data_IF_888218034975
#
_entry.id   IF_888218034975
#
_cell.length_a   1.000
_cell.length_b   1.000
_cell.length_c   1.000
_cell.angle_alpha   90.00
_cell.angle_beta   90.00
_cell.angle_gamma   90.00
#
_symmetry.space_group_name_H-M   'P 1'
#
loop_
_entity.id
_entity.type
_entity.pdbx_description
1 polymer ?
#
# COMPACT_ATOMS: atom_id res chain seq x y z
N UNK A 1 15.20 -24.83 -37.39
CA UNK A 1 14.83 -24.64 -35.47
C UNK A 1 14.19 -23.76 -35.33
N UNK A 2 13.16 -23.61 -34.75
CA UNK A 2 12.05 -22.64 -34.12
C UNK A 2 12.55 -22.31 -32.65
N UNK A 3 12.84 -21.07 -33.06
CA UNK A 3 12.72 -20.60 -31.39
C UNK A 3 11.81 -20.49 -30.79
N UNK A 4 11.96 -20.70 -29.36
CA UNK A 4 10.77 -20.74 -28.80
C UNK A 4 10.64 -18.96 -27.43
N UNK A 5 9.15 -18.95 -28.34
CA UNK A 5 8.88 -17.93 -27.64
C UNK A 5 8.46 -17.94 -25.74
N UNK A 6 8.76 -16.91 -25.21
CA UNK A 6 8.40 -16.17 -24.16
C UNK A 6 7.42 -16.86 -23.35
N UNK A 7 6.84 -17.32 -22.57
CA UNK A 7 5.78 -17.76 -21.75
C UNK A 7 5.42 -17.07 -20.99
N UNK A 8 3.87 -16.14 -20.89
CA UNK A 8 3.66 -15.29 -20.36
C UNK A 8 2.06 -15.39 -19.55
N UNK A 9 2.33 -15.37 -17.83
CA UNK A 9 1.35 -15.34 -17.02
C UNK A 9 0.09 -14.46 -17.69
N UNK A 10 -1.10 -14.14 -17.92
CA UNK A 10 -2.03 -13.18 -18.14
C UNK A 10 -2.65 -13.41 -16.89
N UNK A 11 -1.92 -12.45 -15.90
CA UNK A 11 -3.22 -12.26 -14.32
C UNK A 11 -3.89 -11.06 -14.78
N UNK A 12 -5.41 -11.63 -14.97
CA UNK A 12 -6.66 -10.96 -15.67
C UNK A 12 -6.71 -9.77 -14.37
N UNK A 13 -6.68 -8.48 -14.33
CA UNK A 13 -7.06 -7.54 -13.40
C UNK A 13 -7.73 -6.71 -13.94
N UNK A 14 -9.31 -6.95 -13.06
CA UNK A 14 -10.58 -5.94 -13.12
C UNK A 14 -10.14 -4.71 -12.14
N UNK A 15 -9.33 -4.11 -12.90
CA UNK A 15 -8.55 -2.33 -12.43
C UNK A 15 -9.70 -1.58 -12.60
N UNK A 16 -11.04 -2.28 -11.97
CA UNK A 16 -12.00 -0.58 -12.08
C UNK A 16 -11.63 0.22 -10.40
N UNK A 17 -10.18 0.75 -10.63
CA UNK A 17 -10.40 1.65 -9.77
C UNK A 17 -11.72 2.80 -9.39
N UNK A 18 -12.60 2.26 -8.40
CA UNK A 18 -13.94 2.91 -7.97
C UNK A 18 -12.89 3.48 -7.08
N UNK A 19 -12.95 4.87 -7.29
CA UNK A 19 -12.73 6.07 -6.42
C UNK A 19 -13.54 5.92 -5.32
N UNK A 20 -12.71 5.50 -3.95
CA UNK A 20 -13.28 5.36 -2.61
C UNK A 20 -13.38 7.05 -2.50
N UNK A 21 -14.83 7.34 -2.10
CA UNK A 21 -15.73 8.54 -2.49
C UNK A 21 -14.51 9.38 -1.17
N UNK A 22 -13.93 10.48 -1.97
CA UNK A 22 -13.58 11.78 -1.92
C UNK A 22 -13.27 12.23 -3.25
N UNK A 23 -14.40 13.20 -3.28
CA UNK A 23 -14.12 13.64 -5.04
C UNK A 23 -12.85 14.75 -5.04
N UNK A 24 -12.26 14.64 -5.99
CA UNK A 24 -11.64 15.52 -6.39
C UNK A 24 -11.02 15.36 -8.46
N UNK A 25 -11.67 15.82 -8.94
CA UNK A 25 -11.11 15.77 -10.44
C UNK A 25 -9.98 17.16 -10.37
N UNK A 26 -8.58 16.75 -10.55
CA UNK A 26 -8.24 17.71 -11.50
C UNK A 26 -7.73 17.76 -12.69
N UNK A 27 -7.99 18.37 -13.40
CA UNK A 27 -7.56 19.01 -14.95
C UNK A 27 -6.28 19.54 -14.32
N UNK A 28 -5.25 19.29 -15.70
CA UNK A 28 -4.22 19.51 -15.98
C UNK A 28 -3.90 21.13 -15.86
N UNK A 29 -3.16 21.89 -15.25
CA UNK A 29 -2.31 23.16 -14.92
C UNK A 29 -0.64 22.66 -15.47
N UNK A 30 -0.50 23.27 -16.89
CA UNK A 30 0.65 23.34 -16.76
C UNK A 30 1.90 23.85 -16.36
N UNK A 31 3.28 23.48 -15.84
CA UNK A 31 4.66 23.55 -15.53
C UNK A 31 5.75 22.83 -16.10
N UNK A 32 6.08 23.05 -16.87
CA UNK A 32 7.60 22.79 -17.68
C UNK A 32 8.46 22.86 -15.88
N UNK A 33 9.17 21.94 -15.66
CA UNK A 33 10.43 21.89 -15.24
C UNK A 33 11.30 20.55 -15.12
N UNK A 34 11.79 20.06 -16.97
CA UNK A 34 12.70 19.09 -16.28
C UNK A 34 14.13 19.64 -16.15
N UNK A 35 15.04 18.95 -15.36
CA UNK A 35 16.19 18.77 -15.39
C UNK A 35 16.52 17.25 -15.86
N UNK A 36 17.43 17.12 -17.23
CA UNK A 36 18.16 15.85 -17.59
C UNK A 36 18.71 15.59 -16.76
N UNK A 37 18.60 13.95 -16.77
CA UNK A 37 18.88 12.93 -15.96
C UNK A 37 19.84 12.00 -17.29
N UNK A 38 21.11 12.76 -16.95
CA UNK A 38 22.17 11.57 -17.69
C UNK A 38 22.31 10.21 -17.36
N UNK A 39 23.08 9.94 -17.85
CA UNK A 39 23.03 8.49 -18.55
C UNK A 39 23.40 7.21 -17.23
N UNK A 40 22.50 6.93 -16.66
CA UNK A 40 22.44 5.83 -15.24
C UNK A 40 22.67 4.31 -16.13
N UNK A 41 23.78 4.03 -16.23
CA UNK A 41 24.18 2.59 -16.52
C UNK A 41 22.81 1.44 -15.94
N UNK A 42 21.80 1.48 -16.72
CA UNK A 42 21.30 -0.04 -17.15
C UNK A 42 21.38 -1.44 -16.65
N UNK A 43 21.56 -1.58 -15.39
CA UNK A 43 21.17 -3.28 -14.61
C UNK A 43 20.17 -3.82 -15.23
N UNK A 44 19.76 -4.12 -16.33
CA UNK A 44 18.41 -4.80 -16.16
C UNK A 44 19.01 -6.79 -16.02
N UNK A 45 19.03 -6.64 -14.41
CA UNK A 45 18.83 -8.13 -13.69
C UNK A 45 17.39 -8.64 -13.72
N UNK A 46 17.33 -9.01 -15.72
CA UNK A 46 15.60 -9.76 -15.45
C UNK A 46 16.42 -11.61 -14.79
N UNK A 47 15.48 -11.54 -13.39
CA UNK A 47 15.89 -12.45 -12.82
C UNK A 47 14.77 -13.74 -13.45
N UNK A 48 15.14 -14.54 -14.40
CA UNK A 48 14.67 -15.36 -15.16
C UNK A 48 14.18 -16.38 -13.48
N UNK A 49 13.08 -16.30 -13.27
CA UNK A 49 12.76 -17.16 -12.39
C UNK A 49 12.35 -18.24 -12.99
N UNK A 50 13.48 -19.67 -13.02
CA UNK A 50 13.62 -20.68 -13.45
C UNK A 50 12.59 -21.96 -12.80
N UNK A 51 10.92 -21.32 -13.13
CA UNK A 51 10.15 -22.32 -13.13
C UNK A 51 10.05 -23.35 -13.70
N UNK A 52 10.08 -24.30 -13.83
CA UNK A 52 10.26 -25.49 -14.54
C UNK A 52 9.38 -25.39 -15.89
N UNK A 53 10.01 -25.76 -17.12
CA UNK A 53 9.45 -25.76 -18.77
C UNK A 53 8.53 -26.52 -18.72
N UNK A 54 6.84 -26.07 -18.20
CA UNK A 54 5.57 -26.46 -18.39
C UNK A 54 5.32 -25.68 -19.35
N UNK A 55 4.70 -25.80 -20.77
CA UNK A 55 4.20 -24.48 -21.41
C UNK A 55 3.00 -24.17 -21.69
N UNK A 56 2.49 -24.15 -20.54
CA UNK A 56 0.89 -24.48 -20.03
C UNK A 56 0.88 -22.96 -19.68
N UNK A 57 0.13 -22.39 -20.58
CA UNK A 57 -0.40 -20.72 -20.32
C UNK A 57 -1.74 -21.08 -19.36
N UNK A 58 -1.72 -20.46 -18.22
CA UNK A 58 -2.86 -20.73 -16.84
C UNK A 58 -3.10 -19.28 -16.76
N UNK A 59 -4.57 -19.27 -16.61
CA UNK A 59 -5.07 -17.69 -15.95
C UNK A 59 -5.23 -17.94 -14.69
N UNK A 60 -5.65 -16.73 -14.20
CA UNK A 60 -6.03 -16.41 -12.34
C UNK A 60 -6.91 -15.19 -12.49
N UNK A 61 -7.99 -15.00 -12.03
CA UNK A 61 -8.34 -14.35 -11.18
C UNK A 61 -7.88 -13.40 -10.30
N UNK A 62 -7.71 -12.41 -9.92
CA UNK A 62 -7.35 -11.26 -8.81
C UNK A 62 -7.96 -9.93 -8.35
N UNK A 63 -8.30 -9.87 -6.94
CA UNK A 63 -9.39 -8.47 -6.72
C UNK A 63 -8.37 -7.84 -5.77
N UNK A 64 -8.34 -6.30 -5.49
CA UNK A 64 -8.03 -6.06 -3.96
C UNK A 64 -9.86 -5.44 -3.36
N UNK A 65 -9.66 -5.23 -1.90
CA UNK A 65 -10.69 -4.61 -1.59
C UNK A 65 -9.28 -4.01 -0.16
N UNK A 66 -9.37 -2.86 -0.28
CA UNK A 66 -8.36 -1.93 0.64
C UNK A 66 -6.86 -2.50 0.66
N UNK A 67 -6.28 -2.75 1.53
CA UNK A 67 -5.10 -3.90 1.16
C UNK A 67 -5.45 -5.22 1.20
N UNK A 68 -6.50 -5.22 1.44
CA UNK A 68 -6.62 -6.83 1.48
C UNK A 68 -6.93 -7.60 -0.34
N UNK A 69 -6.64 -8.45 -0.44
CA UNK A 69 -6.62 -9.58 -1.96
C UNK A 69 -6.96 -10.69 -1.68
N UNK A 70 -7.51 -10.96 -2.92
CA UNK A 70 -8.06 -12.17 -3.46
C UNK A 70 -7.26 -12.11 -4.54
N UNK A 71 -7.21 -13.88 -4.43
CA UNK A 71 -6.81 -14.63 -5.78
C UNK A 71 -7.69 -15.92 -5.84
N UNK A 72 -7.81 -16.47 -7.34
CA UNK A 72 -8.61 -18.02 -7.42
C UNK A 72 -7.41 -18.66 -7.65
N UNK A 73 -7.82 -19.98 -7.91
CA UNK A 73 -6.75 -20.89 -8.06
C UNK A 73 -6.56 -20.59 -9.90
N UNK A 74 -4.97 -20.79 -10.45
CA UNK A 74 -4.56 -20.91 -11.74
C UNK A 74 -5.38 -21.90 -12.39
N UNK A 75 -6.02 -21.37 -13.80
CA UNK A 75 -6.63 -22.86 -14.45
C UNK A 75 -6.26 -22.45 -16.13
N UNK A 76 -6.38 -23.42 -16.88
CA UNK A 76 -5.72 -23.24 -18.34
C UNK A 76 -7.19 -22.55 -19.61
N UNK A 77 -8.14 -22.72 -18.61
CA UNK A 77 -9.35 -22.37 -19.48
C UNK A 77 -9.41 -20.64 -19.14
N UNK A 78 -9.86 -20.08 -20.43
CA UNK A 78 -10.09 -18.64 -19.60
C UNK A 78 -11.47 -18.52 -19.40
N UNK A 79 -12.66 -19.28 -19.95
CA UNK A 79 -14.32 -19.18 -19.51
C UNK A 79 -14.32 -19.69 -18.29
N UNK A 80 -13.49 -20.26 -17.38
CA UNK A 80 -13.64 -20.59 -16.06
C UNK A 80 -12.97 -19.46 -15.11
N UNK A 81 -11.67 -18.88 -15.80
CA UNK A 81 -10.97 -18.19 -14.88
C UNK A 81 -11.84 -16.77 -15.05
N UNK A 82 -12.59 -16.06 -16.00
CA UNK A 82 -13.70 -15.32 -15.73
C UNK A 82 -15.04 -15.74 -15.35
N UNK A 83 -15.28 -17.18 -14.95
CA UNK A 83 -15.92 -17.11 -13.86
C UNK A 83 -15.89 -16.77 -12.38
N UNK A 84 -14.54 -17.82 -12.07
CA UNK A 84 -13.63 -17.08 -10.87
C UNK A 84 -13.62 -15.39 -10.68
N UNK A 85 -13.21 -15.05 -11.62
CA UNK A 85 -13.49 -13.32 -11.73
C UNK A 85 -14.72 -12.64 -11.41
N UNK A 86 -15.84 -12.98 -11.90
CA UNK A 86 -17.21 -12.75 -11.18
C UNK A 86 -17.47 -13.09 -10.06
N UNK A 87 -17.12 -14.11 -9.51
CA UNK A 87 -17.15 -14.77 -7.96
C UNK A 87 -16.84 -13.76 -7.36
N UNK A 88 -15.67 -13.51 -7.42
CA UNK A 88 -14.50 -12.81 -6.95
C UNK A 88 -14.72 -11.04 -6.73
N UNK A 89 -15.89 -10.87 -8.30
CA UNK A 89 -16.25 -9.08 -7.94
C UNK A 89 -17.43 -9.64 -7.24
N UNK A 90 -18.03 -10.30 -7.30
CA UNK A 90 -19.48 -10.33 -6.63
C UNK A 90 -19.02 -10.18 -4.43
N UNK A 91 -18.26 -11.23 -4.37
CA UNK A 91 -17.83 -11.09 -2.99
C UNK A 91 -17.37 -9.48 -2.69
N UNK A 92 -16.25 -8.65 -3.68
CA UNK A 92 -15.52 -7.49 -3.59
C UNK A 92 -17.38 -6.60 -3.10
N UNK A 93 -17.93 -6.33 -3.67
CA UNK A 93 -19.29 -6.17 -3.82
C UNK A 93 -19.74 -6.09 -2.74
N UNK A 94 -20.07 -7.14 -2.23
CA UNK A 94 -20.92 -7.55 -0.92
C UNK A 94 -19.83 -7.03 0.22
N UNK A 95 -18.64 -7.50 0.16
CA UNK A 95 -17.69 -6.81 1.61
C UNK A 95 -18.35 -5.37 1.57
N UNK A 96 -18.15 -4.25 0.14
CA UNK A 96 -18.23 -3.22 0.17
C UNK A 96 -19.85 -2.29 0.75
N UNK A 97 -20.55 -2.97 -0.21
CA UNK A 97 -22.16 -2.84 0.74
C UNK A 97 -22.38 -2.93 2.04
N UNK A 98 -21.74 -4.34 2.66
CA UNK A 98 -21.75 -4.47 4.31
C UNK A 98 -21.23 -3.64 4.88
N UNK A 99 -19.79 -2.71 4.21
CA UNK A 99 -19.23 -1.61 5.45
C UNK A 99 -19.69 -0.63 4.95
N UNK A 100 -20.13 -0.16 4.02
CA UNK A 100 -21.19 1.11 3.73
C UNK A 100 -22.18 0.89 4.88
N UNK A 101 -23.22 -0.37 4.87
CA UNK A 101 -24.27 -0.04 6.03
C UNK A 101 -23.98 -0.43 7.50
N UNK A 102 -22.68 -0.18 6.99
CA UNK A 102 -21.96 -0.04 9.35
C UNK A 102 -21.92 -1.13 9.71
N UNK A 103 -21.33 -2.16 9.00
CA UNK A 103 -21.02 -3.56 9.70
C UNK A 103 -19.15 -3.08 9.05
N UNK A 104 -18.43 -4.04 10.36
CA UNK A 104 -17.10 -4.31 10.43
C UNK A 104 -17.09 -4.88 9.35
N UNK A 105 -15.05 -4.53 8.43
CA UNK A 105 -15.14 -5.65 7.43
C UNK A 105 -14.86 -6.95 7.12
N UNK A 106 -14.30 -7.43 8.35
CA UNK A 106 -14.00 -8.87 8.64
C UNK A 106 -15.60 -9.65 8.81
N UNK A 107 -16.74 -9.08 9.35
CA UNK A 107 -18.10 -9.52 9.12
C UNK A 107 -18.31 -10.11 7.68
N UNK A 108 -18.27 -8.26 7.20
CA UNK A 108 -18.72 -8.26 5.69
C UNK A 108 -18.17 -9.57 5.10
N UNK A 109 -17.07 -9.50 5.43
CA UNK A 109 -16.35 -10.46 4.60
C UNK A 109 -16.45 -12.08 4.84
N UNK A 110 -16.72 -12.15 5.90
CA UNK A 110 -16.90 -13.81 6.03
C UNK A 110 -18.46 -14.37 6.02
N UNK A 111 -19.20 -13.07 5.76
CA UNK A 111 -20.91 -13.22 5.56
C UNK A 111 -20.89 -12.88 4.41
N UNK A 112 -20.19 -12.46 3.21
CA UNK A 112 -19.62 -12.43 1.53
C UNK A 112 -19.47 -13.65 1.22
N UNK A 113 -18.53 -14.29 1.80
CA UNK A 113 -17.89 -15.79 1.39
C UNK A 113 -19.16 -16.46 1.30
N UNK A 114 -19.81 -16.88 2.72
CA UNK A 114 -20.40 -17.87 2.72
C UNK A 114 -21.89 -17.62 1.73
N UNK A 115 -22.60 -16.33 1.87
CA UNK A 115 -22.99 -16.18 0.61
C UNK A 115 -23.18 -16.65 -0.87
N UNK A 116 -21.62 -16.04 -1.17
CA UNK A 116 -20.81 -16.59 -2.35
C UNK A 116 -21.10 -17.58 -2.66
N UNK A 117 -20.39 -18.55 -1.65
CA UNK A 117 -20.26 -20.01 -1.80
C UNK A 117 -21.59 -20.90 -1.71
N UNK A 118 -22.74 -20.51 -1.35
CA UNK A 118 -23.91 -20.97 -1.71
C UNK A 118 -24.64 -20.72 -2.42
N UNK A 119 -23.99 -19.90 -3.36
CA UNK A 119 -25.11 -19.33 -4.47
C UNK A 119 -24.17 -19.99 -5.61
N UNK A 120 -22.97 -20.61 -5.49
CA UNK A 120 -22.38 -21.04 -6.49
C UNK A 120 -22.30 -22.74 -6.23
N UNK A 121 -22.79 -23.48 -5.39
CA UNK A 121 -23.19 -24.42 -5.11
C UNK A 121 -22.00 -25.63 -4.32
N UNK A 122 -20.85 -24.30 -4.02
CA UNK A 122 -19.83 -24.66 -3.40
C UNK A 122 -20.19 -24.90 -2.18
N UNK A 123 -19.68 -26.40 -1.35
CA UNK A 123 -20.18 -26.91 0.06
C UNK A 123 -19.01 -26.25 0.80
N UNK A 124 -17.60 -25.83 0.58
CA UNK A 124 -16.77 -25.61 1.51
C UNK A 124 -16.16 -24.34 1.05
N UNK A 125 -15.37 -23.26 1.34
CA UNK A 125 -14.69 -21.90 0.98
C UNK A 125 -13.13 -22.51 0.05
N UNK A 126 -12.89 -23.50 0.49
CA UNK A 126 -11.59 -24.52 -0.33
C UNK A 126 -11.93 -24.93 -1.36
N UNK A 127 -13.41 -25.28 -2.07
CA UNK A 127 -14.01 -25.67 -3.41
C UNK A 127 -13.27 -24.55 -4.66
N UNK A 128 -13.97 -23.34 -3.83
CA UNK A 128 -13.21 -21.95 -4.31
C UNK A 128 -11.94 -21.72 -4.89
N UNK A 129 -11.37 -22.60 -4.25
CA UNK A 129 -9.81 -22.42 -4.34
C UNK A 129 -9.10 -21.05 -4.28
N UNK A 130 -9.71 -20.29 -3.64
CA UNK A 130 -9.46 -18.41 -3.13
C UNK A 130 -7.84 -18.61 -2.15
N UNK A 131 -7.44 -17.97 -2.52
CA UNK A 131 -6.40 -17.77 -1.45
C UNK A 131 -6.66 -15.76 -1.34
N UNK A 132 -5.96 -15.43 0.00
CA UNK A 132 -5.88 -14.21 0.63
C UNK A 132 -4.40 -13.95 0.54
N UNK A 133 -4.50 -12.72 0.46
CA UNK A 133 -2.99 -11.91 0.71
C UNK A 133 -3.24 -10.64 0.92
N UNK A 134 -2.06 -10.07 1.99
CA UNK A 134 -2.24 -8.16 2.51
C UNK A 134 -1.27 -7.57 0.67
N UNK A 135 -1.94 -6.83 -0.12
CA UNK A 135 -0.67 -5.49 -0.37
C UNK A 135 -0.75 -4.09 0.25
N UNK A 136 0.27 -4.04 0.39
CA UNK A 136 0.93 -3.34 1.56
C UNK A 136 1.87 -2.13 1.10
N UNK A 137 1.77 -0.56 0.80
CA UNK A 137 2.42 0.23 0.50
C UNK A 137 3.35 0.67 1.45
N UNK A 138 4.62 1.31 1.59
CA UNK A 138 5.33 1.81 2.66
C UNK A 138 5.59 3.22 1.77
N UNK A 139 5.16 4.19 1.08
CA UNK A 139 5.85 4.76 -0.12
C UNK A 139 7.30 5.82 0.42
N UNK A 140 7.07 6.22 1.62
CA UNK A 140 8.07 7.07 1.99
C UNK A 140 9.50 5.91 2.43
N UNK A 141 9.39 5.05 2.49
CA UNK A 141 10.54 4.17 2.83
C UNK A 141 10.62 3.19 1.64
N UNK A 142 10.08 2.47 0.59
CA UNK A 142 10.59 1.59 -0.45
C UNK A 142 9.61 1.89 -1.95
N UNK A 143 9.50 3.53 -1.86
CA UNK A 143 8.77 4.26 -2.93
C UNK A 143 7.82 3.98 -3.09
N UNK A 144 7.14 4.73 -4.34
CA UNK A 144 5.65 4.98 -4.38
C UNK A 144 5.09 3.78 -5.40
N UNK A 145 6.11 3.08 -6.27
CA UNK A 145 5.45 2.11 -7.02
C UNK A 145 5.72 0.45 -6.32
N UNK A 146 6.35 0.20 -5.26
CA UNK A 146 6.93 -0.94 -5.03
C UNK A 146 5.83 -1.07 -3.81
N UNK A 147 5.21 -2.10 -4.15
CA UNK A 147 4.09 -3.00 -3.13
C UNK A 147 4.65 -4.16 -2.60
N UNK A 148 4.63 -4.25 -1.44
CA UNK A 148 5.03 -5.46 -0.11
C UNK A 148 3.51 -6.72 -0.50
N UNK A 149 3.74 -7.61 -0.56
CA UNK A 149 2.60 -8.81 -0.85
C UNK A 149 3.11 -9.53 0.43
N UNK A 150 2.06 -10.12 1.40
CA UNK A 150 2.06 -11.04 2.45
C UNK A 150 1.89 -12.25 1.77
N UNK A 151 2.68 -13.63 2.06
CA UNK A 151 2.35 -15.47 1.18
C UNK A 151 0.93 -15.35 1.03
N UNK A 152 0.50 -16.14 0.34
CA UNK A 152 -1.11 -16.17 -0.06
C UNK A 152 -1.10 -17.32 0.97
N UNK A 153 -2.53 -17.17 1.65
CA UNK A 153 -3.37 -17.92 2.53
C UNK A 153 -4.46 -17.97 2.27
N UNK A 154 -4.54 -19.68 2.61
CA UNK A 154 -6.05 -20.14 2.01
C UNK A 154 -6.91 -20.47 3.40
N UNK A 155 -6.38 -19.84 4.26
CA UNK A 155 -7.60 -19.80 5.35
C UNK A 155 -7.65 -18.01 6.06
N UNK A 156 -9.64 -18.23 5.44
CA UNK A 156 -9.81 -16.47 5.56
C UNK A 156 -9.56 -15.98 7.44
N UNK A 157 -10.21 -16.63 7.99
CA UNK A 157 -9.95 -16.47 9.49
C UNK A 157 -8.21 -15.62 9.86
N UNK A 158 -6.92 -16.88 9.47
CA UNK A 158 -5.74 -16.29 9.27
C UNK A 158 -5.19 -14.85 8.59
N UNK A 159 -5.60 -15.04 7.76
CA UNK A 159 -5.77 -13.76 6.67
C UNK A 159 -6.35 -12.17 7.42
N UNK A 160 -7.71 -12.46 7.94
CA UNK A 160 -7.98 -11.49 8.43
C UNK A 160 -7.14 -11.14 9.86
N UNK A 161 -6.76 -12.01 10.32
CA UNK A 161 -6.33 -11.73 12.29
C UNK A 161 -4.80 -11.22 11.39
N UNK A 162 -4.54 -11.29 10.19
CA UNK A 162 -2.70 -10.88 9.77
C UNK A 162 -3.11 -9.48 9.39
N UNK A 163 -4.61 -9.13 9.26
CA UNK A 163 -5.20 -7.57 8.29
C UNK A 163 -4.70 -6.51 9.65
N UNK A 164 -5.82 -7.40 10.64
CA UNK A 164 -5.89 -6.23 11.63
C UNK A 164 -4.87 -5.32 12.27
N UNK A 165 -3.66 -5.85 12.59
CA UNK A 165 -2.52 -5.24 12.97
C UNK A 165 -1.98 -4.34 11.85
N UNK A 166 -2.03 -4.90 10.45
CA UNK A 166 -1.32 -3.92 9.42
C UNK A 166 -2.05 -3.33 9.00
N UNK A 167 -3.59 -3.01 9.56
CA UNK A 167 -4.85 -1.59 8.97
C UNK A 167 -4.71 -0.90 10.68
N UNK A 168 -4.26 -1.25 11.89
CA UNK A 168 -3.84 -0.15 12.85
C UNK A 168 -2.73 0.93 12.66
N UNK A 169 -1.70 -0.04 11.73
CA UNK A 169 -0.22 0.13 11.35
C UNK A 169 -0.60 1.57 10.26
N UNK A 170 -1.31 1.15 9.54
CA UNK A 170 -1.81 2.39 8.29
C UNK A 170 -3.31 3.11 8.59
N UNK A 171 -3.48 3.09 9.86
CA UNK A 171 -4.42 4.04 10.19
C UNK A 171 -3.75 4.98 11.45
N UNK A 172 -2.47 4.64 12.19
CA UNK A 172 -1.58 5.29 12.87
C UNK A 172 -1.00 6.50 12.40
N UNK A 173 -0.62 6.11 11.07
CA UNK A 173 -0.05 7.53 9.88
C UNK A 173 -1.55 8.32 9.32
N UNK A 174 -2.39 7.89 9.12
CA UNK A 174 -3.85 8.39 8.39
C UNK A 174 -4.54 9.59 9.19
N UNK A 175 -4.74 10.80 8.76
CA UNK A 175 -5.55 11.33 9.55
C UNK A 175 -6.58 11.62 9.20
N UNK A 176 -7.89 11.27 9.64
CA UNK A 176 -9.06 11.25 9.19
C UNK A 176 -9.71 10.32 7.60
N UNK A 177 -8.68 9.22 7.94
CA UNK A 177 -9.33 7.69 7.24
C UNK A 177 -8.37 8.12 5.80
N UNK A 178 -7.60 9.25 5.11
CA UNK A 178 -7.68 9.63 3.94
C UNK A 178 -5.80 9.39 4.01
N UNK A 179 -5.41 8.41 3.36
CA UNK A 179 -3.74 8.42 2.95
C UNK A 179 -3.39 9.50 2.18
N UNK A 180 -2.99 10.45 3.05
CA UNK A 180 -2.36 11.37 2.15
C UNK A 180 -1.19 11.61 1.72
N UNK A 181 -1.28 12.23 0.14
CA UNK A 181 0.30 12.97 0.24
C UNK A 181 0.90 13.75 0.89
N UNK A 182 2.21 13.48 0.86
CA UNK A 182 2.73 14.00 1.94
C UNK A 182 3.02 13.83 3.76
N UNK A 183 3.39 12.89 3.70
CA UNK A 183 3.50 11.82 5.23
C UNK A 183 3.78 12.77 6.06
N UNK A 184 5.26 12.85 5.93
CA UNK A 184 6.11 14.35 6.73
C UNK A 184 5.59 15.58 6.99
N UNK A 185 4.14 15.74 6.09
CA UNK A 185 3.67 17.20 6.86
C UNK A 185 3.18 17.28 7.59
N UNK A 186 2.40 15.56 8.54
CA UNK A 186 1.33 15.59 9.31
C UNK A 186 2.26 14.46 10.41
N UNK A 187 3.42 14.04 10.34
CA UNK A 187 3.71 12.85 11.11
C UNK A 187 5.11 13.17 11.10
N UNK A 188 5.78 13.42 12.47
CA UNK A 188 7.33 13.24 12.48
C UNK A 188 8.79 12.42 12.14
N UNK A 189 9.26 12.72 11.96
CA UNK A 189 10.37 11.40 11.24
C UNK A 189 10.61 10.55 12.15
N UNK A 190 10.13 10.69 13.67
CA UNK A 190 10.44 9.84 14.77
C UNK A 190 9.29 8.68 14.92
N UNK A 191 8.09 9.36 14.23
CA UNK A 191 6.57 8.63 14.16
C UNK A 191 6.59 7.45 13.17
N UNK A 192 7.36 8.22 11.80
CA UNK A 192 7.51 7.53 10.39
C UNK A 192 8.36 6.30 10.61
N UNK A 193 9.45 6.66 11.49
CA UNK A 193 10.86 5.46 12.00
C UNK A 193 10.09 4.43 12.70
N UNK A 194 8.83 4.36 13.81
CA UNK A 194 8.86 3.75 14.97
C UNK A 194 7.71 3.02 14.21
N UNK A 195 6.97 3.66 13.36
CA UNK A 195 5.51 2.70 12.27
C UNK A 195 6.34 1.79 11.24
N UNK A 196 7.41 2.29 10.62
CA UNK A 196 8.26 1.85 9.56
C UNK A 196 8.92 0.19 10.57
N UNK A 197 9.52 0.41 11.83
CA UNK A 197 10.03 -0.53 12.61
C UNK A 197 8.96 -1.82 13.31
N UNK A 198 8.06 -1.55 13.23
CA UNK A 198 6.80 -2.31 13.69
C UNK A 198 6.33 -2.82 12.32
N UNK A 199 6.23 -2.21 11.59
CA UNK A 199 5.22 -2.67 10.36
C UNK A 199 6.69 -3.78 9.61
N UNK A 200 7.84 -3.72 9.82
CA UNK A 200 8.98 -4.38 9.19
C UNK A 200 9.44 -5.63 10.05
N UNK A 201 8.97 -5.85 11.28
CA UNK A 201 8.49 -6.88 12.19
C UNK A 201 7.54 -7.71 12.18
N UNK A 202 6.18 -7.24 11.85
CA UNK A 202 5.23 -7.87 11.75
C UNK A 202 5.33 -8.22 10.67
N UNK A 203 5.92 -7.66 9.35
CA UNK A 203 5.66 -8.38 8.37
C UNK A 203 6.89 -9.45 7.76
N UNK A 204 7.91 -9.08 8.35
CA UNK A 204 8.69 -10.31 8.77
C UNK A 204 8.18 -11.41 9.07
N UNK A 205 7.56 -11.71 10.35
CA UNK A 205 6.23 -12.43 10.97
C UNK A 205 5.53 -13.06 9.94
N UNK A 206 4.53 -12.38 9.45
CA UNK A 206 4.07 -12.61 8.44
C UNK A 206 4.21 -13.65 7.13
N UNK A 207 5.61 -12.99 6.92
CA UNK A 207 6.30 -13.96 6.07
C UNK A 207 6.66 -15.39 7.03
N UNK A 208 7.16 -15.43 7.84
CA UNK A 208 8.07 -16.40 8.39
C UNK A 208 6.88 -17.52 9.03
N UNK A 209 6.01 -17.22 9.97
CA UNK A 209 5.45 -17.91 10.64
C UNK A 209 4.08 -18.26 10.06
N UNK A 210 4.04 -18.01 8.92
CA UNK A 210 2.49 -18.76 8.09
C UNK A 210 2.93 -20.03 7.26
N UNK A 211 3.79 -20.69 7.46
CA UNK A 211 4.41 -21.86 7.24
C UNK A 211 3.69 -23.42 7.37
N UNK A 212 3.09 -23.28 8.25
CA UNK A 212 2.01 -24.26 8.54
C UNK A 212 0.74 -23.99 7.59
N UNK A 213 0.25 -22.73 7.43
CA UNK A 213 -0.86 -22.85 6.38
C UNK A 213 -0.34 -22.27 5.23
N UNK A 214 0.53 -22.16 4.75
CA UNK A 214 0.98 -21.44 3.58
C UNK A 214 0.47 -23.12 2.60
N UNK A 215 -0.37 -22.63 1.57
CA UNK A 215 -0.47 -24.01 0.48
C UNK A 215 0.49 -24.41 0.07
N UNK A 216 0.57 -25.46 -0.43
CA UNK A 216 1.08 -26.70 -1.28
C UNK A 216 2.17 -25.61 -2.45
N UNK A 217 1.72 -24.31 -3.09
CA UNK A 217 2.67 -24.23 -4.07
C UNK A 217 3.67 -22.82 -2.95
N UNK A 218 3.06 -22.74 -2.05
CA UNK A 218 3.98 -21.45 -1.15
C UNK A 218 5.09 -22.04 -1.57
N UNK A 219 6.59 -21.26 -2.24
CA UNK A 219 8.07 -21.04 -2.26
C UNK A 219 8.31 -21.34 -0.40
N UNK A 220 9.71 -22.13 -0.64
CA UNK A 220 9.98 -23.03 0.72
C UNK A 220 10.03 -21.59 1.59
N UNK A 221 9.74 -21.98 3.10
CA UNK A 221 9.59 -20.77 4.02
C UNK A 221 11.20 -19.85 3.92
N UNK A 222 10.82 -18.69 3.96
CA UNK A 222 11.51 -17.72 3.91
C UNK A 222 12.79 -17.56 5.13
N UNK A 223 13.62 -17.62 5.06
CA UNK A 223 14.65 -17.38 6.18
C UNK A 223 14.09 -15.74 6.68
N UNK A 224 13.82 -15.66 7.76
CA UNK A 224 14.04 -14.07 8.55
C UNK A 224 14.65 -13.57 7.86
N UNK A 225 15.95 -13.88 8.19
CA UNK A 225 17.57 -13.13 7.43
C UNK A 225 16.73 -12.67 6.11
N UNK A 226 16.88 -13.53 4.94
CA UNK A 226 16.22 -12.94 3.48
C UNK A 226 15.29 -12.43 3.57
N UNK A 227 14.48 -12.38 4.16
CA UNK A 227 13.06 -11.43 4.36
C UNK A 227 13.62 -9.77 4.97
N UNK A 228 14.44 -9.87 5.70
CA UNK A 228 14.54 -8.63 6.28
C UNK A 228 16.38 -8.02 5.36
N UNK A 229 16.56 -8.53 4.48
CA UNK A 229 17.76 -7.90 3.91
C UNK A 229 16.86 -7.74 2.49
N UNK A 230 16.08 -8.29 1.95
CA UNK A 230 15.11 -7.74 0.86
C UNK A 230 13.97 -6.83 1.59
N UNK A 231 13.89 -6.36 2.69
CA UNK A 231 13.00 -4.75 2.89
C UNK A 231 14.11 -3.60 3.15
N UNK A 232 16.04 -4.04 3.67
CA UNK A 232 16.74 -3.50 3.55
C UNK A 232 17.25 -3.20 2.63
N UNK A 233 17.03 -4.03 1.34
CA UNK A 233 17.94 -3.60 -0.12
C UNK A 233 16.43 -2.58 -0.66
N UNK A 234 14.89 -2.48 -0.23
CA UNK A 234 14.23 -1.54 -0.77
C UNK A 234 14.37 -0.77 -0.28
N UNK A 235 14.64 -0.49 1.32
CA UNK A 235 14.87 1.01 1.92
C UNK A 235 15.82 1.98 1.17
N UNK A 236 17.09 1.07 0.97
CA UNK A 236 18.45 1.75 0.26
C UNK A 236 18.26 1.79 -0.97
N UNK A 237 17.67 1.32 -2.02
CA UNK A 237 17.25 1.54 -3.15
C UNK A 237 16.46 3.33 -3.30
N UNK A 238 15.70 3.17 -2.63
CA UNK A 238 14.77 4.46 -1.76
C UNK A 238 15.68 5.51 -1.67
N UNK A 239 16.49 5.36 -1.24
CA UNK A 239 17.73 6.19 -0.15
C UNK A 239 17.51 7.97 -0.32
N UNK A 240 17.85 8.16 -2.10
CA UNK A 240 17.79 9.48 -2.87
C UNK A 240 16.72 9.81 -2.48
N UNK A 241 15.61 10.00 -2.64
CA UNK A 241 14.40 10.07 -2.83
C UNK A 241 13.79 10.46 -1.39
N UNK A 242 13.98 9.45 -0.23
CA UNK A 242 14.29 9.99 0.92
C UNK A 242 14.97 10.98 1.44
N UNK A 243 15.83 11.42 1.00
CA UNK A 243 16.92 12.24 1.22
C UNK A 243 16.22 13.79 0.79
N UNK A 244 16.24 13.53 -0.49
CA UNK A 244 15.18 14.90 -1.21
C UNK A 244 13.80 15.36 -0.93
N UNK A 245 13.33 14.32 -0.16
CA UNK A 245 11.79 14.88 0.70
C UNK A 245 12.00 14.99 1.90
N UNK A 246 12.88 14.56 2.76
CA UNK A 246 13.85 15.33 3.94
C UNK A 246 14.31 16.73 4.06
N UNK A 247 15.15 16.60 3.07
CA UNK A 247 15.63 18.32 2.81
C UNK A 247 14.30 19.09 2.24
N UNK A 248 14.02 18.99 1.43
CA UNK A 248 12.63 19.60 0.82
C UNK A 248 11.41 20.24 2.41
N UNK A 249 10.77 18.78 3.68
CA UNK A 249 10.54 19.37 4.42
C UNK A 249 11.19 20.00 5.53
N UNK A 250 12.95 19.53 6.17
CA UNK A 250 13.54 20.79 6.57
C UNK A 250 12.91 22.34 5.76
N UNK A 251 13.35 22.36 4.31
CA UNK A 251 13.48 23.75 4.19
C UNK A 251 11.57 24.48 4.30
N UNK A 252 10.93 23.69 3.99
CA UNK A 252 9.53 24.42 4.64
C UNK A 252 9.42 24.85 6.06
N UNK A 253 9.98 24.36 6.95
CA UNK A 253 10.19 24.18 8.26
C UNK A 253 10.53 25.16 8.49
N UNK A 254 12.35 25.49 8.06
CA UNK A 254 12.51 26.38 8.29
C UNK A 254 11.97 27.76 7.91
N UNK A 255 11.43 27.78 6.97
CA UNK A 255 10.51 29.22 6.05
C UNK A 255 9.91 29.49 7.03
N UNK A 256 9.13 28.64 7.40
CA UNK A 256 7.62 28.49 8.42
C UNK A 256 7.80 29.11 9.79
N UNK A 257 8.98 28.68 10.53
CA UNK A 257 9.66 29.51 11.73
C UNK A 257 10.27 30.90 11.34
N UNK A 258 10.86 30.75 10.36
CA UNK A 258 11.18 32.65 9.76
C UNK A 258 9.86 33.34 10.12
N UNK A 259 8.98 32.94 8.98
CA UNK A 259 8.10 33.42 8.79
C UNK A 259 7.24 34.02 9.88
N UNK A 260 6.79 32.92 11.20
CA UNK A 260 6.42 33.21 12.33
C UNK A 260 7.36 34.43 12.97
N UNK A 261 8.75 33.79 13.54
CA UNK A 261 9.84 34.96 14.10
C UNK A 261 9.73 36.25 13.78
N UNK A 262 9.42 36.71 12.26
CA UNK A 262 9.20 37.72 11.49
C UNK A 262 7.98 38.58 11.92
N UNK A 263 7.16 37.35 12.01
CA UNK A 263 5.63 37.93 12.64
C UNK A 263 5.60 38.73 13.96
N UNK A 264 6.19 37.65 14.69
CA UNK A 264 6.49 38.11 16.39
C UNK A 264 7.20 39.33 16.35
N UNK A 265 8.44 39.81 16.00
CA UNK A 265 9.06 40.98 15.57
C UNK A 265 8.30 42.13 15.28
N UNK A 266 7.06 41.92 14.55
CA UNK A 266 6.52 43.10 13.83
C UNK A 266 5.58 43.57 14.82
N UNK A 267 5.06 42.20 15.35
CA UNK A 267 3.88 42.59 16.93
C UNK A 267 4.85 43.18 17.78
N UNK A 268 5.75 42.45 18.21
CA UNK A 268 6.56 43.63 19.54
C UNK A 268 6.88 45.05 19.19
N UNK A 269 7.56 45.16 17.65
CA UNK A 269 7.80 46.87 16.95
C UNK A 269 6.40 47.52 17.47
N UNK A 270 5.10 46.62 16.59
CA UNK A 270 3.96 47.57 17.27
C UNK A 270 3.87 48.11 18.01
N UNK A 271 3.80 46.99 19.32
CA UNK A 271 3.93 46.70 20.73
C UNK A 271 4.31 48.57 21.21
N UNK A 272 5.98 48.03 21.15
CA UNK A 272 7.03 49.16 21.76
C UNK A 272 6.23 50.78 21.30
N UNK A 273 6.16 51.21 19.72
CA UNK A 273 5.50 52.25 19.09
C UNK A 273 4.27 52.71 19.83
N UNK A 274 3.45 51.57 20.25
CA UNK A 274 2.36 51.73 20.98
C UNK A 274 2.51 52.53 21.90
N UNK A 275 3.68 51.94 23.17
CA UNK A 275 3.61 52.36 24.04
C UNK A 275 4.29 54.01 24.57
N UNK A 276 5.41 54.10 23.61
CA UNK A 276 5.86 54.76 22.99
C UNK A 276 5.07 56.49 22.82
N UNK A 277 3.95 56.01 21.85
CA UNK A 277 2.82 57.09 21.56
C UNK A 277 2.07 57.25 23.05
N UNK A 278 1.45 56.04 23.99
CA UNK A 278 0.99 56.39 25.18
C UNK A 278 1.95 57.04 26.05
N UNK A 279 3.22 57.03 26.33
CA UNK A 279 4.19 57.92 27.27
C UNK A 279 3.96 59.15 26.43
N UNK A 280 4.39 59.47 25.16
CA UNK A 280 4.18 60.70 25.15
C UNK A 280 2.76 61.53 25.22
N UNK A 281 1.78 60.98 25.34
CA UNK A 281 0.22 61.75 25.50
C UNK A 281 0.41 62.05 27.07
N UNK A 282 1.02 60.96 27.80
CA UNK A 282 1.18 61.25 29.18
C UNK A 282 2.04 62.35 29.81
N UNK A 283 2.93 62.82 29.18
CA UNK A 283 3.92 64.05 29.52
C UNK A 283 3.54 65.45 28.98
N UNK A 284 2.41 65.71 28.90
CA UNK A 284 1.63 66.64 28.16
C UNK A 284 0.60 67.51 29.00
#
# INVERSE_FOLDING_TARGET
>A
MSEPEPDTHVVIFSGVAVPDQTSSIMQSLDGEFLPEVGPGSGSNGSRRSGHGRTGVRGYGACQLIGIFGLTSKVVPDLATALDHLAIITVLKQRVQNGVLDGDNFEDSMRRALVETASEVGAETIEDLGLKFFLTLSKSYWIGRLTKLHTPRITCLETALALRRPFAELQQALSHKGVVSRGLLNRNSIADLEDNWRRFSALYIEACCGLGETASFDAPSPKSRESVAKRLAALVEANSTHREKQLRAWNGRHMLQEERLQRQAARKERHALLRNRRAMSLCCT
#
